data_IF_180731727053
#
_entry.id   IF_180731727053
#
_cell.length_a   1.000
_cell.length_b   1.000
_cell.length_c   1.000
_cell.angle_alpha   90.00
_cell.angle_beta   90.00
_cell.angle_gamma   90.00
#
_symmetry.space_group_name_H-M   'P 1'
#
loop_
_entity.id
_entity.type
_entity.pdbx_description
1 polymer ?
#
# COMPACT_ATOMS: atom_id res chain seq x y z
N UNK A 1 3.72 7.21 3.02
CA UNK A 1 4.02 7.71 3.92
C UNK A 1 2.81 7.40 5.31
N UNK A 2 1.93 8.44 4.83
CA UNK A 2 0.68 8.67 6.38
C UNK A 2 -0.28 7.13 6.79
N UNK A 3 -0.67 6.70 6.20
CA UNK A 3 -0.93 5.07 6.37
C UNK A 3 -0.11 3.87 7.51
N UNK A 4 1.06 3.76 7.63
CA UNK A 4 2.49 4.11 8.63
C UNK A 4 2.18 5.01 9.38
N UNK A 5 2.26 6.01 9.15
CA UNK A 5 2.18 7.08 10.43
C UNK A 5 1.45 6.82 11.30
N UNK A 6 -0.26 6.80 10.71
CA UNK A 6 -1.05 5.91 11.47
C UNK A 6 -1.07 5.04 12.02
N UNK A 7 -0.87 4.15 11.64
CA UNK A 7 -0.85 2.54 12.18
C UNK A 7 0.96 1.99 13.12
N UNK A 8 1.59 3.39 12.88
CA UNK A 8 2.42 3.01 13.55
C UNK A 8 2.33 4.10 14.80
N UNK A 9 1.70 4.68 14.88
CA UNK A 9 1.44 5.94 15.72
C UNK A 9 2.97 6.79 16.16
N UNK A 10 3.50 6.64 15.18
CA UNK A 10 4.98 7.72 14.95
C UNK A 10 4.70 8.27 13.38
N UNK A 11 5.31 9.58 13.66
CA UNK A 11 5.24 10.27 12.44
C UNK A 11 6.86 10.09 11.79
N UNK A 12 6.77 9.69 10.60
CA UNK A 12 7.92 8.81 9.93
C UNK A 12 8.70 9.94 9.74
N UNK A 13 10.31 10.21 9.70
CA UNK A 13 11.01 10.64 8.77
C UNK A 13 10.91 10.49 7.49
N UNK A 14 10.59 11.44 6.96
CA UNK A 14 10.79 11.50 5.51
C UNK A 14 11.75 12.35 4.39
N UNK A 15 12.62 11.99 3.71
CA UNK A 15 13.60 12.32 3.00
C UNK A 15 13.75 12.50 1.50
N UNK A 16 13.54 13.61 0.88
CA UNK A 16 12.86 13.57 -0.28
C UNK A 16 14.63 13.97 -1.99
N UNK A 17 14.43 12.79 -2.23
CA UNK A 17 15.20 12.72 -3.64
C UNK A 17 15.01 12.73 -4.76
N UNK A 18 16.22 12.97 -5.48
CA UNK A 18 15.95 12.75 -7.08
C UNK A 18 14.84 11.29 -7.43
N UNK A 19 13.70 12.08 -8.24
CA UNK A 19 13.10 11.05 -9.10
C UNK A 19 13.78 10.12 -9.92
N UNK A 20 13.99 8.72 -9.91
CA UNK A 20 14.57 7.74 -10.51
C UNK A 20 14.47 7.81 -12.28
N UNK A 21 15.29 7.83 -12.81
CA UNK A 21 15.04 7.74 -13.72
C UNK A 21 14.16 6.42 -14.96
N UNK A 22 13.35 6.74 -15.51
CA UNK A 22 12.01 5.62 -15.87
C UNK A 22 11.02 5.47 -15.18
N UNK A 23 10.92 5.76 -13.81
CA UNK A 23 9.91 5.89 -13.00
C UNK A 23 8.59 6.54 -13.06
N UNK A 24 7.24 6.08 -14.13
CA UNK A 24 6.47 6.90 -14.34
C UNK A 24 5.69 7.18 -12.81
N UNK A 25 5.21 8.14 -13.02
CA UNK A 25 4.41 9.31 -12.09
C UNK A 25 3.37 8.18 -11.23
N UNK A 26 2.50 7.43 -11.84
CA UNK A 26 1.21 6.56 -11.60
C UNK A 26 1.43 5.16 -12.38
N UNK A 27 1.06 4.62 -11.85
CA UNK A 27 0.47 3.05 -12.13
C UNK A 27 -0.29 2.56 -11.39
N UNK A 28 -1.18 2.27 -12.06
CA UNK A 28 -2.98 1.45 -11.71
C UNK A 28 -3.23 0.48 -12.65
N UNK A 29 -3.56 -0.59 -12.30
CA UNK A 29 -4.15 -2.04 -13.12
C UNK A 29 -5.43 -1.88 -13.00
N UNK A 30 -6.26 -1.90 -14.35
CA UNK A 30 -7.83 -2.31 -14.46
C UNK A 30 -8.12 -3.64 -13.63
N UNK A 31 -8.97 -3.52 -12.76
CA UNK A 31 -9.41 -4.49 -12.03
C UNK A 31 -10.71 -4.92 -12.68
N UNK A 32 -11.37 -4.13 -13.79
CA UNK A 32 -12.75 -4.43 -14.55
C UNK A 32 -12.85 -5.76 -15.20
N UNK A 33 -11.70 -6.48 -15.98
CA UNK A 33 -11.88 -7.64 -16.31
C UNK A 33 -11.81 -9.36 -15.43
N UNK A 34 -11.04 -8.74 -14.84
CA UNK A 34 -11.30 -9.75 -13.18
C UNK A 34 -13.06 -9.71 -12.39
N UNK A 35 -13.09 -9.11 -12.27
CA UNK A 35 -14.74 -8.50 -11.94
C UNK A 35 -15.38 -9.09 -12.85
N UNK A 36 -15.67 -9.21 -13.87
CA UNK A 36 -16.41 -9.50 -15.10
C UNK A 36 -16.60 -11.10 -15.37
N UNK A 37 -15.50 -11.54 -15.54
CA UNK A 37 -14.67 -13.15 -15.84
C UNK A 37 -14.91 -13.90 -14.38
N UNK A 38 -14.46 -13.47 -13.70
CA UNK A 38 -14.58 -14.15 -11.98
C UNK A 38 -15.61 -13.72 -11.15
N UNK A 39 -15.90 -13.03 -11.28
CA UNK A 39 -16.80 -12.30 -9.88
C UNK A 39 -16.01 -11.79 -9.06
N UNK A 40 -14.90 -11.76 -9.06
CA UNK A 40 -13.64 -11.52 -8.03
C UNK A 40 -13.21 -9.96 -7.97
N UNK A 41 -13.40 -9.27 -6.72
CA UNK A 41 -13.20 -8.31 -6.47
C UNK A 41 -12.71 -7.88 -4.91
N UNK A 42 -12.01 -7.46 -5.15
CA UNK A 42 -10.47 -6.40 -4.03
C UNK A 42 -11.32 -6.37 -2.32
N UNK A 43 -11.21 -7.70 -1.24
CA UNK A 43 -11.72 -7.28 -0.41
C UNK A 43 -10.89 -6.31 0.98
N UNK A 44 -9.50 -6.19 0.40
CA UNK A 44 -8.70 -6.06 1.39
C UNK A 44 -7.80 -4.69 0.72
N UNK A 45 -8.04 -3.70 -0.01
CA UNK A 45 -7.64 -2.83 -0.64
C UNK A 45 -7.58 -1.45 0.04
N UNK A 46 -8.09 -1.53 0.98
CA UNK A 46 -7.95 0.06 1.76
C UNK A 46 -6.33 -0.20 1.92
N UNK A 47 -5.95 1.40 1.94
CA UNK A 47 -4.44 1.19 2.49
C UNK A 47 -4.22 1.04 3.57
N UNK A 48 -4.94 1.70 4.98
CA UNK A 48 -4.70 1.64 6.09
C UNK A 48 -4.80 0.05 6.66
N UNK A 49 -5.76 -0.70 6.10
CA UNK A 49 -5.93 -2.41 6.10
C UNK A 49 -4.67 -3.33 6.08
N UNK A 50 -3.95 -2.49 4.35
CA UNK A 50 -2.95 -3.47 3.71
C UNK A 50 -1.47 -3.08 4.76
N UNK A 51 -1.32 -1.74 5.27
CA UNK A 51 -0.27 -1.15 6.25
C UNK A 51 -1.05 -2.07 7.43
N UNK A 52 -1.72 -2.22 8.41
CA UNK A 52 -1.70 -2.21 9.23
C UNK A 52 -1.69 -3.97 9.57
N UNK A 53 -2.07 -4.80 8.89
CA UNK A 53 -1.81 -6.06 8.50
C UNK A 53 -0.19 -6.57 8.60
N UNK A 54 0.14 -5.68 7.08
CA UNK A 54 2.11 -5.70 7.56
C UNK A 54 2.71 -5.86 8.19
N UNK A 55 2.24 -4.30 9.20
CA UNK A 55 2.83 -4.05 10.59
C UNK A 55 2.52 -4.95 11.91
N UNK A 56 1.39 -5.46 11.64
CA UNK A 56 1.18 -6.58 13.09
C UNK A 56 2.19 -7.81 13.04
N UNK A 57 2.06 -8.48 11.45
CA UNK A 57 2.95 -9.50 11.39
C UNK A 57 4.60 -9.42 11.68
N UNK A 58 4.98 -7.94 11.20
CA UNK A 58 6.50 -7.56 11.50
C UNK A 58 6.42 -7.87 12.70
N UNK A 59 5.80 -6.88 13.73
CA UNK A 59 5.83 -7.12 15.15
C UNK A 59 5.65 -8.59 15.94
N UNK A 60 5.61 -9.05 15.18
CA UNK A 60 5.37 -10.75 15.72
C UNK A 60 6.98 -11.37 15.13
N UNK A 61 7.63 -11.05 14.44
CA UNK A 61 8.99 -11.44 14.14
C UNK A 61 10.15 -10.74 14.75
N UNK A 62 9.54 -9.89 15.30
CA UNK A 62 10.89 -9.34 16.74
C UNK A 62 10.24 -9.83 17.96
#
# INVERSE_FOLDING_TARGET
VNAVSRASGTRLPVAYGPRRAGDPPALVAAAGKAARELGWMPEQSAIDRIVETALAWYRRQL
#
